data_IF_796596623842
#
_entry.id   IF_796596623842
#
_cell.length_a   1.000
_cell.length_b   1.000
_cell.length_c   1.000
_cell.angle_alpha   90.00
_cell.angle_beta   90.00
_cell.angle_gamma   90.00
#
_symmetry.space_group_name_H-M   'P 1'
#
loop_
_entity.id
_entity.type
_entity.pdbx_description
1 polymer ?
#
# COMPACT_ATOMS: atom_id res chain seq x y z
N UNK A 1 8.95 4.21 15.41
CA UNK A 1 8.23 5.61 14.83
C UNK A 1 9.42 6.79 14.65
N UNK A 2 9.38 7.14 13.53
CA UNK A 2 10.68 8.19 13.62
C UNK A 2 10.17 9.97 13.95
N UNK A 3 10.83 10.11 14.78
CA UNK A 3 11.00 11.46 15.13
C UNK A 3 11.06 12.98 14.21
N UNK A 4 10.54 14.26 14.26
CA UNK A 4 10.65 15.49 13.78
C UNK A 4 12.37 15.68 13.28
N UNK A 5 13.21 15.26 13.94
CA UNK A 5 14.51 15.71 14.03
C UNK A 5 15.03 14.57 13.18
N UNK A 6 14.82 13.39 12.92
CA UNK A 6 15.43 12.31 12.34
C UNK A 6 15.60 12.74 11.23
N UNK A 7 13.38 13.35 10.54
CA UNK A 7 13.37 13.71 9.11
C UNK A 7 14.00 14.38 8.77
N UNK A 8 14.16 13.94 7.06
CA UNK A 8 13.92 15.33 6.02
C UNK A 8 13.77 14.28 4.63
N UNK A 9 13.76 15.84 3.82
CA UNK A 9 13.26 15.75 2.48
C UNK A 9 14.04 14.23 1.97
N UNK A 10 13.88 13.38 1.56
CA UNK A 10 14.55 12.36 0.75
C UNK A 10 15.22 11.01 2.17
N UNK A 11 14.50 11.49 3.22
CA UNK A 11 14.29 10.28 4.40
C UNK A 11 13.80 9.25 3.87
N UNK A 12 14.06 7.57 4.02
CA UNK A 12 13.52 6.66 3.62
C UNK A 12 13.61 5.72 4.82
N UNK A 13 12.32 4.78 4.82
CA UNK A 13 12.95 3.83 6.14
C UNK A 13 13.32 2.63 5.09
N UNK A 14 13.67 1.46 5.76
CA UNK A 14 13.90 0.28 4.96
C UNK A 14 12.64 -0.47 4.41
N UNK A 15 12.30 -0.82 3.01
CA UNK A 15 11.95 -1.47 2.46
C UNK A 15 11.21 -2.56 2.60
N UNK A 16 10.02 -3.23 3.30
CA UNK A 16 9.40 -4.39 3.26
C UNK A 16 8.48 -4.86 2.05
N UNK A 17 9.27 -6.65 2.62
CA UNK A 17 8.35 -7.45 1.82
C UNK A 17 7.38 -8.21 2.35
N UNK A 18 6.10 -8.04 1.58
CA UNK A 18 4.90 -8.81 2.04
C UNK A 18 4.54 -10.25 1.17
N UNK A 19 4.54 -11.08 1.33
CA UNK A 19 3.77 -12.82 0.58
C UNK A 19 4.48 -13.21 1.05
N UNK A 20 4.59 -14.46 -0.05
CA UNK A 20 3.72 -14.09 -0.82
C UNK A 20 2.40 -14.46 -0.89
N UNK A 21 1.42 -13.37 -1.68
CA UNK A 21 0.04 -12.98 -1.31
C UNK A 21 -0.91 -14.14 -2.28
N UNK A 22 -1.40 -14.59 -1.30
CA UNK A 22 -2.05 -16.42 -1.42
C UNK A 22 -3.74 -16.13 -1.75
N UNK A 23 -4.34 -17.25 -2.47
CA UNK A 23 -5.63 -17.16 -2.81
C UNK A 23 -6.53 -16.81 -1.46
N UNK A 24 -6.17 -17.81 -0.47
CA UNK A 24 -7.04 -17.19 1.11
C UNK A 24 -6.72 -16.17 1.44
N UNK A 25 -5.39 -15.00 1.44
CA UNK A 25 -5.05 -14.04 1.85
C UNK A 25 -6.66 -12.78 0.91
N UNK A 26 -6.40 -13.31 -0.09
CA UNK A 26 -7.91 -12.22 -1.04
C UNK A 26 -8.69 -12.96 -0.33
N UNK A 27 -9.74 -13.74 -0.26
CA UNK A 27 -10.74 -14.95 0.20
C UNK A 27 -10.68 -13.72 1.85
N UNK A 28 -9.54 -13.82 2.45
CA UNK A 28 -9.99 -13.46 3.76
C UNK A 28 -10.27 -11.89 3.75
N UNK A 29 -9.63 -11.13 3.11
CA UNK A 29 -9.70 -9.70 2.22
C UNK A 29 -10.98 -9.49 2.26
N UNK A 30 -11.65 -10.21 1.27
CA UNK A 30 -13.14 -10.04 0.96
C UNK A 30 -13.78 -10.25 2.05
N UNK A 31 -13.75 -11.22 2.86
CA UNK A 31 -14.80 -11.49 3.83
C UNK A 31 -14.47 -10.39 5.22
N UNK A 32 -13.49 -9.87 5.38
CA UNK A 32 -13.44 -8.41 6.18
C UNK A 32 -13.99 -6.71 5.42
N UNK A 33 -13.66 -6.87 4.62
CA UNK A 33 -14.47 -5.52 3.43
C UNK A 33 -15.55 -5.98 3.00
N UNK A 34 -16.32 -7.11 2.90
CA UNK A 34 -17.43 -6.89 2.01
C UNK A 34 -17.38 -6.82 0.65
N UNK A 35 -16.15 -6.90 0.20
CA UNK A 35 -16.00 -6.88 -1.25
C UNK A 35 -16.33 -8.35 -1.70
N UNK A 36 -17.29 -8.57 -2.32
CA UNK A 36 -17.18 -10.16 -2.60
C UNK A 36 -17.30 -10.61 -4.56
N UNK A 37 -16.83 -9.24 -5.17
CA UNK A 37 -16.48 -9.61 -6.55
C UNK A 37 -15.92 -10.96 -6.91
N UNK A 38 -16.82 -11.88 -7.50
CA UNK A 38 -16.40 -13.38 -7.88
C UNK A 38 -14.76 -13.27 -8.48
N UNK A 39 -14.68 -11.73 -9.39
CA UNK A 39 -13.19 -11.82 -10.15
C UNK A 39 -11.98 -11.63 -9.38
N UNK A 40 -12.27 -12.12 -7.80
CA UNK A 40 -11.01 -12.01 -6.58
C UNK A 40 -11.23 -13.72 -6.78
N UNK A 41 -12.12 -14.34 -6.46
CA UNK A 41 -12.26 -15.97 -5.67
C UNK A 41 -12.92 -16.97 -7.06
N UNK A 42 -13.51 -16.62 -8.46
CA UNK A 42 -13.62 -17.42 -8.78
C UNK A 42 -12.84 -17.29 -10.43
N UNK A 43 -12.12 -18.51 -10.53
CA UNK A 43 -11.06 -18.50 -11.67
C UNK A 43 -12.06 -18.71 -13.27
N UNK A 44 -13.17 -19.19 -13.09
CA UNK A 44 -13.69 -19.24 -14.33
C UNK A 44 -14.70 -18.21 -14.64
N UNK A 45 -15.24 -16.75 -13.71
CA UNK A 45 -15.59 -15.97 -13.83
C UNK A 45 -14.08 -14.62 -14.51
N UNK A 46 -13.06 -14.75 -13.77
CA UNK A 46 -12.07 -13.86 -14.52
C UNK A 46 -11.33 -14.02 -15.57
N UNK A 47 -11.30 -16.02 -15.93
CA UNK A 47 -10.86 -15.73 -16.95
C UNK A 47 -12.28 -15.15 -18.35
N UNK A 48 -13.83 -15.79 -17.63
CA UNK A 48 -14.34 -14.97 -18.65
C UNK A 48 -14.24 -13.81 -19.06
N UNK A 49 -13.71 -12.66 -18.08
CA UNK A 49 -13.95 -11.54 -17.73
C UNK A 49 -12.84 -10.53 -19.19
N UNK A 50 -11.68 -11.87 -19.21
CA UNK A 50 -10.54 -11.56 -20.02
C UNK A 50 -9.01 -11.60 -19.18
N UNK A 51 -9.05 -12.32 -18.09
CA UNK A 51 -7.82 -12.25 -16.88
C UNK A 51 -7.75 -14.27 -17.20
N UNK A 52 -6.08 -13.82 -17.28
CA UNK A 52 -5.74 -15.52 -17.06
C UNK A 52 -5.97 -16.01 -15.66
N UNK A 53 -6.38 -15.27 -14.41
CA UNK A 53 -6.78 -15.90 -13.15
C UNK A 53 -7.46 -15.31 -12.46
N UNK A 54 -7.87 -15.21 -11.25
CA UNK A 54 -8.21 -14.00 -9.84
C UNK A 54 -7.22 -13.40 -9.72
N UNK A 55 -7.07 -12.23 -9.47
CA UNK A 55 -6.45 -11.58 -8.87
C UNK A 55 -6.77 -10.92 -7.47
N UNK A 56 -5.50 -10.32 -6.92
CA UNK A 56 -5.99 -9.83 -5.97
C UNK A 56 -6.99 -8.17 -5.70
N UNK A 57 -7.84 -8.21 -4.30
CA UNK A 57 -8.93 -6.65 -4.35
C UNK A 57 -7.36 -5.61 -3.86
N UNK A 58 -7.61 -4.40 -5.12
CA UNK A 58 -6.96 -3.63 -5.12
C UNK A 58 -6.69 -2.68 -3.53
N UNK A 59 -7.80 -2.86 -2.82
CA UNK A 59 -7.85 -2.44 -1.01
C UNK A 59 -6.34 -3.35 -0.64
N UNK A 60 -6.62 -4.31 -0.42
CA UNK A 60 -5.41 -5.29 0.34
C UNK A 60 -4.22 -4.79 0.02
N UNK A 61 -3.53 -4.41 -1.16
CA UNK A 61 -2.45 -3.74 -1.45
C UNK A 61 -2.35 -2.24 -1.30
N UNK A 62 -3.68 -1.44 -0.90
CA UNK A 62 -3.62 -0.47 -0.25
C UNK A 62 -3.08 -0.24 1.20
N UNK A 63 -4.04 -1.10 1.85
CA UNK A 63 -3.72 -1.70 3.13
C UNK A 63 -2.69 -2.14 3.64
N UNK A 64 -1.87 -2.95 3.26
CA UNK A 64 -0.83 -3.59 3.30
C UNK A 64 0.55 -2.25 3.18
N UNK A 65 0.62 -1.34 2.06
CA UNK A 65 1.36 0.10 1.84
C UNK A 65 0.74 1.34 2.94
N UNK A 66 -0.17 1.10 3.21
CA UNK A 66 -0.98 1.59 4.84
C UNK A 66 -0.19 1.37 6.39
N UNK A 67 -0.29 0.42 6.53
CA UNK A 67 0.23 -0.43 7.60
C UNK A 67 2.14 0.09 7.41
N UNK A 68 2.59 -0.31 6.25
CA UNK A 68 3.77 0.48 6.16
C UNK A 68 4.35 1.58 6.71
N UNK A 69 3.62 2.57 6.04
CA UNK A 69 3.45 4.04 6.20
C UNK A 69 3.00 3.89 8.03
N UNK A 70 2.30 3.63 8.43
CA UNK A 70 2.00 4.04 9.84
C UNK A 70 2.99 3.13 10.57
N UNK A 71 3.42 2.36 10.58
CA UNK A 71 4.67 1.32 11.21
C UNK A 71 5.88 2.41 11.07
N UNK A 72 6.22 3.66 9.85
CA UNK A 72 7.16 4.32 9.58
C UNK A 72 6.87 5.55 10.86
N UNK A 73 6.15 6.16 10.23
CA UNK A 73 5.08 6.95 11.16
C UNK A 73 4.12 7.45 11.79
N UNK A 74 3.45 6.59 12.44
CA UNK A 74 2.33 6.51 12.95
C UNK A 74 0.83 6.58 12.58
N UNK A 75 0.13 5.31 13.21
CA UNK A 75 -1.10 5.29 12.77
C UNK A 75 -1.92 6.74 13.42
N UNK A 76 -2.09 7.06 14.54
CA UNK A 76 -3.06 7.77 14.93
C UNK A 76 -2.10 9.65 14.44
N UNK A 77 -1.30 9.91 13.29
CA UNK A 77 -0.24 10.85 12.79
C UNK A 77 -0.73 11.02 11.69
N UNK A 78 -1.61 10.15 11.17
CA UNK A 78 -1.86 10.43 9.14
C UNK A 78 -3.02 11.61 9.46
N UNK A 79 -2.77 12.39 8.43
CA UNK A 79 -3.48 13.39 8.49
C UNK A 79 -4.51 13.14 6.78
N UNK A 80 -3.69 12.46 5.74
CA UNK A 80 -4.28 12.34 4.70
C UNK A 80 -3.31 11.03 3.96
N UNK A 81 -4.18 9.85 3.33
CA UNK A 81 -3.77 9.02 2.87
C UNK A 81 -4.68 9.07 1.35
N UNK A 82 -3.63 8.67 0.17
CA UNK A 82 -4.48 8.88 -0.86
C UNK A 82 -3.62 7.97 -2.27
N UNK A 83 -4.49 7.01 -2.43
CA UNK A 83 -3.63 5.46 -3.80
C UNK A 83 -4.19 5.91 -4.76
N UNK A 84 -3.17 5.13 -5.78
CA UNK A 84 -3.62 5.34 -6.97
C UNK A 84 -3.75 3.98 -7.32
N UNK A 85 -4.81 2.40 -8.09
CA UNK A 85 -4.56 1.48 -8.40
C UNK A 85 -3.38 1.29 -9.72
N UNK A 86 -2.87 0.65 -10.12
CA UNK A 86 -2.09 0.70 -11.35
C UNK A 86 -2.08 -1.35 -11.70
N UNK A 87 -1.19 -1.83 -11.27
CA UNK A 87 -0.78 -3.29 -11.68
C UNK A 87 -1.96 -4.10 -10.81
N UNK A 88 -2.37 -5.22 -11.21
CA UNK A 88 -3.25 -6.77 -10.44
C UNK A 88 -2.30 -7.05 -9.79
N UNK A 89 -2.62 -7.46 -8.51
CA UNK A 89 -1.63 -8.64 -7.53
C UNK A 89 -2.19 -10.10 -7.91
N UNK A 90 -1.23 -10.60 -8.33
CA UNK A 90 -1.39 -12.35 -8.49
C UNK A 90 -1.11 -13.04 -7.31
N UNK A 91 -2.25 -14.39 -7.51
CA UNK A 91 -1.77 -15.80 -6.19
C UNK A 91 -0.17 -15.65 -6.95
N UNK A 92 0.40 -15.73 -5.73
CA UNK A 92 1.63 -16.10 -5.62
C UNK A 92 2.44 -14.80 -5.59
N UNK A 93 2.08 -13.79 -5.64
CA UNK A 93 3.04 -12.19 -5.69
C UNK A 93 3.58 -11.99 -4.57
N UNK A 94 5.06 -11.19 -4.56
CA UNK A 94 5.70 -11.01 -3.55
C UNK A 94 5.13 -9.14 -3.74
N UNK A 95 4.83 -8.07 -2.44
CA UNK A 95 4.81 -7.24 -3.04
C UNK A 95 5.94 -6.29 -1.93
N UNK A 96 6.31 -5.31 -2.53
CA UNK A 96 7.55 -4.13 -1.72
C UNK A 96 7.30 -3.27 -1.73
N UNK A 97 6.92 -2.74 -0.03
CA UNK A 97 6.60 -1.02 -0.14
C UNK A 97 7.86 -0.25 0.35
N UNK A 98 7.71 0.70 -0.15
CA UNK A 98 8.83 1.93 -0.01
C UNK A 98 8.30 3.36 0.11
N UNK A 99 9.13 4.38 0.21
CA UNK A 99 8.45 5.64 0.98
C UNK A 99 9.62 6.16 0.99
N UNK A 100 8.94 7.62 0.85
CA UNK A 100 10.20 8.72 0.61
C UNK A 100 9.31 10.27 1.37
N UNK A 101 10.46 10.52 2.11
CA UNK A 101 9.62 12.37 2.22
C UNK A 101 9.83 13.00 1.58
N UNK A 102 8.74 13.71 1.13
CA UNK A 102 8.74 14.63 -0.48
C UNK A 102 9.05 16.51 0.19
N UNK A 103 7.95 16.46 1.57
CA UNK A 103 7.96 17.64 2.03
C UNK A 103 8.27 17.70 3.64
N UNK A 104 8.84 18.38 3.93
CA UNK A 104 8.88 18.64 5.63
C UNK A 104 8.46 20.10 6.07
N UNK A 105 7.46 20.89 6.78
CA UNK A 105 7.11 21.83 6.72
C UNK A 105 6.03 22.19 8.11
N UNK A 106 6.08 23.49 8.76
CA UNK A 106 5.20 23.60 9.75
C UNK A 106 3.15 24.20 8.87
N UNK A 107 2.39 23.65 9.73
CA UNK A 107 0.84 24.30 8.78
C UNK A 107 -0.02 23.59 10.66
N UNK A 108 -0.80 25.21 10.59
CA UNK A 108 -1.86 24.63 11.08
C UNK A 108 -1.40 24.71 12.95
N UNK A 109 0.22 24.68 13.04
CA UNK A 109 0.72 24.71 14.46
C UNK A 109 0.86 23.09 14.88
N UNK A 110 0.95 22.19 13.53
CA UNK A 110 1.60 20.93 13.55
C UNK A 110 2.84 20.58 12.57
N UNK A 111 4.06 19.36 12.94
CA UNK A 111 5.00 19.57 12.07
C UNK A 111 4.66 18.58 11.38
N UNK A 112 4.27 18.90 10.04
CA UNK A 112 4.07 18.35 9.26
C UNK A 112 5.42 17.66 7.62
N UNK A 113 5.04 15.86 7.65
CA UNK A 113 5.88 15.42 6.70
C UNK A 113 4.41 14.86 5.49
N UNK A 114 5.14 15.22 3.96
CA UNK A 114 4.65 14.81 2.87
C UNK A 114 5.57 13.89 2.62
N UNK A 115 4.71 11.96 2.18
CA UNK A 115 5.72 11.59 1.41
C UNK A 115 4.28 10.50 0.37
N UNK A 116 5.91 10.39 -0.48
CA UNK A 116 5.36 9.52 -1.73
C UNK A 116 5.77 7.47 -1.13
N UNK A 117 4.54 6.86 -1.59
CA UNK A 117 4.95 5.52 -1.01
C UNK A 117 4.13 4.45 -2.05
N UNK A 118 4.64 3.75 -2.41
CA UNK A 118 4.82 2.51 -3.86
C UNK A 118 5.23 1.03 -3.16
N UNK A 119 3.85 0.52 -3.60
CA UNK A 119 4.07 -0.88 -3.27
C UNK A 119 4.22 -1.35 -4.87
N UNK A 120 5.36 -2.12 -4.75
CA UNK A 120 5.91 -2.30 -6.10
C UNK A 120 5.59 -4.04 -6.43
N UNK A 121 5.28 -4.84 -7.39
CA UNK A 121 5.32 -6.68 -7.21
C UNK A 121 6.95 -6.76 -8.10
N UNK A 122 7.61 -7.42 -6.94
CA UNK A 122 8.42 -8.05 -7.38
C UNK A 122 9.23 -8.70 -8.58
N UNK A 123 7.89 -9.49 -8.71
CA UNK A 123 7.90 -10.09 -10.39
C UNK A 123 7.81 -9.72 -11.44
N UNK A 124 7.48 -8.04 -11.70
CA UNK A 124 7.40 -7.14 -12.82
C UNK A 124 8.37 -6.00 -12.28
N UNK A 125 8.38 -5.64 -11.37
CA UNK A 125 9.42 -4.71 -10.85
C UNK A 125 8.22 -2.91 -11.07
N UNK A 126 6.93 -3.42 -11.77
CA UNK A 126 5.73 -2.14 -11.80
C UNK A 126 5.09 -1.81 -10.33
N UNK A 127 4.76 -1.03 -9.77
CA UNK A 127 3.80 -0.88 -8.96
C UNK A 127 2.50 -0.82 -9.16
N UNK A 128 2.04 -1.70 -8.30
CA UNK A 128 0.84 -2.27 -7.89
C UNK A 128 -0.44 -0.69 -7.62
N UNK A 129 0.50 -0.29 -6.58
CA UNK A 129 0.18 0.88 -5.64
C UNK A 129 1.28 1.93 -5.88
N UNK A 130 0.34 3.20 -6.63
CA UNK A 130 0.96 4.43 -6.26
C UNK A 130 0.43 5.49 -4.65
N UNK A 131 1.14 5.94 -3.55
CA UNK A 131 0.08 6.35 -2.83
C UNK A 131 0.98 7.82 -2.85
N UNK A 132 0.27 8.46 -1.69
CA UNK A 132 0.66 9.66 -0.97
C UNK A 132 0.21 10.33 0.09
N UNK A 133 0.49 9.90 1.05
CA UNK A 133 0.25 10.87 2.44
C UNK A 133 1.03 11.73 3.13
N UNK A 134 0.31 12.51 4.25
CA UNK A 134 0.32 13.36 4.75
C UNK A 134 0.79 13.05 6.56
N UNK A 135 1.58 13.01 7.06
CA UNK A 135 1.74 12.76 8.85
C UNK A 135 1.98 13.77 9.20
N UNK A 136 1.46 13.81 10.99
CA UNK A 136 2.13 14.53 11.68
C UNK A 136 3.45 13.93 12.24
N UNK A 137 4.12 14.99 12.23
CA UNK A 137 5.41 14.15 13.26
C UNK A 137 5.39 14.62 14.81
N UNK A 138 5.61 14.43 15.47
CA UNK A 138 5.79 15.27 17.25
C UNK A 138 7.79 15.14 17.48
#
# INVERSE_FOLDING_TARGET
MAGWDELQEGSAPEEQEYGPISRTDMVRYQGASGDFNPIHHDEEFAKSAGYPSVFSVGMLQAGILAGFATDWLGAANVRRYAVQFREQVWPGDVVVCSGTVTRKYDEDGEHKVDVDLLCTRQASGGAAIKGAATFVVP
#
